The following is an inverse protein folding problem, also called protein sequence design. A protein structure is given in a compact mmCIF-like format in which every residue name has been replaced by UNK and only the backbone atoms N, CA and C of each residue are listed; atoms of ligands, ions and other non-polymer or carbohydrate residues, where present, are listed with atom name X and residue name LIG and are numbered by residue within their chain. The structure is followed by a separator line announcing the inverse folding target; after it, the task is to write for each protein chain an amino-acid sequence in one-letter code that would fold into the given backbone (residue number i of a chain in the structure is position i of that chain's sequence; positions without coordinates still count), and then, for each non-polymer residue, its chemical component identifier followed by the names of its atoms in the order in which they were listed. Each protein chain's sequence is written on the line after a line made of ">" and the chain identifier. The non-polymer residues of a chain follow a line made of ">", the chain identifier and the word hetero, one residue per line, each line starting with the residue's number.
data_IF_979692341552
#
_entry.id   IF_979692341552
#
_cell.length_a   1.000
_cell.length_b   1.000
_cell.length_c   1.000
_cell.angle_alpha   90.00
_cell.angle_beta   90.00
_cell.angle_gamma   90.00
#
_symmetry.space_group_name_H-M   'P 1'
#
loop_
_entity.id
_entity.type
_entity.pdbx_description
1 polymer ?
#
# COMPACT_ATOMS: atom_id res chain seq x y z
N UNK A 1 32.97 -24.34 -13.67
CA UNK A 1 31.81 -23.00 -13.13
C UNK A 1 31.36 -23.55 -14.26
N UNK A 2 30.04 -23.94 -14.01
CA UNK A 2 28.23 -24.01 -14.95
C UNK A 2 27.74 -22.71 -14.34
N UNK A 3 27.07 -22.49 -15.38
CA UNK A 3 26.08 -21.51 -15.62
C UNK A 3 24.82 -21.75 -15.45
N UNK A 4 24.24 -21.76 -14.36
CA UNK A 4 22.50 -22.26 -14.43
C UNK A 4 21.94 -21.26 -15.27
N UNK A 5 21.52 -22.15 -16.46
CA UNK A 5 20.68 -21.50 -17.28
C UNK A 5 19.57 -21.85 -16.68
N UNK A 6 18.84 -20.67 -16.15
CA UNK A 6 17.10 -20.97 -15.63
C UNK A 6 16.42 -21.49 -16.56
N UNK A 7 15.43 -22.30 -16.15
CA UNK A 7 14.98 -23.01 -17.37
C UNK A 7 13.88 -22.14 -17.97
N UNK A 8 14.43 -22.05 -19.24
CA UNK A 8 13.33 -20.62 -20.76
C UNK A 8 12.10 -21.58 -19.96
N UNK A 9 11.03 -20.68 -19.86
CA UNK A 9 9.70 -20.49 -19.65
C UNK A 9 9.49 -21.20 -21.61
N UNK A 10 8.81 -22.50 -21.53
CA UNK A 10 8.51 -23.43 -22.82
C UNK A 10 7.11 -22.07 -22.51
N UNK A 11 7.14 -21.38 -23.59
CA UNK A 11 6.32 -20.64 -23.86
C UNK A 11 5.70 -21.49 -25.32
N UNK A 12 4.11 -21.40 -25.45
CA UNK A 12 3.51 -22.19 -26.67
C UNK A 12 3.81 -21.16 -28.21
N UNK A 13 4.24 -21.79 -29.30
CA UNK A 13 4.37 -21.16 -30.29
C UNK A 13 2.97 -20.06 -30.19
N UNK A 14 2.04 -20.04 -30.21
CA UNK A 14 1.35 -18.84 -30.09
C UNK A 14 1.22 -17.90 -29.27
N UNK A 15 1.74 -17.90 -27.85
CA UNK A 15 2.14 -17.24 -26.76
C UNK A 15 3.31 -16.37 -27.51
N UNK A 16 4.43 -16.73 -28.15
CA UNK A 16 5.59 -16.56 -28.59
C UNK A 16 5.11 -15.05 -29.73
N UNK A 17 4.09 -15.44 -30.41
CA UNK A 17 3.00 -14.59 -31.35
C UNK A 17 2.99 -13.20 -30.95
N UNK A 18 2.21 -13.90 -29.72
CA UNK A 18 1.45 -12.50 -29.11
C UNK A 18 2.49 -11.73 -28.31
N UNK A 19 3.27 -12.40 -27.52
CA UNK A 19 4.30 -11.43 -27.14
C UNK A 19 5.31 -10.73 -27.95
N UNK A 20 4.77 -11.58 -29.30
CA UNK A 20 5.60 -10.29 -30.30
C UNK A 20 5.03 -9.05 -30.92
N UNK A 21 3.59 -9.38 -31.20
CA UNK A 21 2.57 -8.33 -31.28
C UNK A 21 2.54 -7.11 -30.14
N UNK A 22 3.49 -7.50 -28.94
CA UNK A 22 2.76 -6.52 -27.78
C UNK A 22 4.26 -5.88 -27.92
N UNK A 23 5.06 -6.32 -28.06
CA UNK A 23 7.00 -6.13 -27.88
C UNK A 23 7.25 -5.21 -29.21
N UNK A 24 6.23 -5.34 -30.20
CA UNK A 24 6.49 -4.27 -31.26
C UNK A 24 5.38 -3.41 -30.94
N UNK A 25 4.29 -2.67 -30.24
CA UNK A 25 3.59 -1.64 -29.97
C UNK A 25 4.36 -0.78 -29.48
N UNK A 26 4.52 0.00 -29.85
CA UNK A 26 4.89 1.38 -29.60
C UNK A 26 4.24 1.98 -28.57
N UNK A 27 3.35 2.39 -29.10
CA UNK A 27 1.70 3.14 -28.49
C UNK A 27 1.26 2.65 -27.27
N UNK A 28 1.74 1.11 -26.89
CA UNK A 28 1.51 0.93 -25.62
C UNK A 28 2.53 0.99 -25.02
N UNK A 29 3.66 1.14 -24.80
CA UNK A 29 4.89 1.24 -24.04
C UNK A 29 4.76 3.20 -23.88
N UNK A 30 4.61 3.51 -25.03
CA UNK A 30 4.52 5.22 -24.80
C UNK A 30 3.45 5.83 -23.57
N UNK A 31 2.14 5.11 -23.97
CA UNK A 31 1.17 5.01 -23.21
C UNK A 31 1.69 4.77 -21.62
N UNK A 32 2.04 3.41 -21.51
CA UNK A 32 2.57 2.92 -20.19
C UNK A 32 3.37 3.93 -19.06
N UNK A 33 4.51 4.34 -20.39
CA UNK A 33 5.43 5.13 -19.96
C UNK A 33 4.80 6.71 -19.25
N UNK A 34 3.81 7.37 -20.17
CA UNK A 34 2.92 8.59 -19.86
C UNK A 34 2.40 8.21 -18.04
N UNK A 35 1.61 7.16 -18.40
CA UNK A 35 0.95 6.79 -16.85
C UNK A 35 1.65 7.06 -15.95
N UNK A 36 3.14 6.18 -16.13
CA UNK A 36 4.10 5.98 -14.49
C UNK A 36 4.50 7.42 -14.38
N UNK A 37 5.07 8.38 -15.64
CA UNK A 37 5.01 10.05 -15.12
C UNK A 37 4.25 10.57 -14.37
N UNK A 38 2.81 10.56 -14.68
CA UNK A 38 1.42 11.02 -14.59
C UNK A 38 1.05 10.48 -12.99
N UNK A 39 1.61 9.09 -12.60
CA UNK A 39 1.54 8.89 -11.44
C UNK A 39 2.34 9.54 -10.25
N UNK A 40 3.61 9.07 -10.77
CA UNK A 40 5.12 9.77 -9.85
C UNK A 40 4.87 11.39 -9.56
N UNK A 41 4.22 12.12 -10.16
CA UNK A 41 4.05 13.58 -10.29
C UNK A 41 2.94 13.64 -9.25
N UNK A 42 1.52 12.68 -9.31
CA UNK A 42 0.73 12.82 -8.38
C UNK A 42 1.34 12.62 -6.36
N UNK A 43 1.92 11.32 -7.09
CA UNK A 43 2.48 11.12 -5.16
C UNK A 43 3.49 12.34 -4.80
N UNK A 44 4.54 12.99 -5.69
CA UNK A 44 5.14 13.90 -5.09
C UNK A 44 4.54 15.09 -4.56
N UNK A 45 3.52 15.08 -5.31
CA UNK A 45 2.16 16.38 -5.01
C UNK A 45 1.88 15.80 -3.67
N UNK A 46 1.00 14.71 -3.52
CA UNK A 46 0.90 13.93 -1.97
C UNK A 46 1.87 14.12 -0.82
N UNK A 47 3.13 13.39 -1.28
CA UNK A 47 4.38 13.93 -0.25
C UNK A 47 4.44 15.50 0.44
N UNK A 48 4.46 16.33 -1.03
CA UNK A 48 4.49 17.54 -0.45
C UNK A 48 3.44 17.88 0.43
N UNK A 49 2.40 17.68 -0.13
CA UNK A 49 0.93 18.23 0.92
C UNK A 49 1.16 17.72 1.94
N UNK A 50 1.80 16.37 2.49
CA UNK A 50 2.10 15.43 3.51
C UNK A 50 3.21 16.33 4.24
N UNK A 51 4.30 16.66 3.68
CA UNK A 51 5.00 17.55 4.62
C UNK A 51 4.87 18.67 5.50
N UNK A 52 3.39 19.36 5.28
CA UNK A 52 2.65 20.43 5.77
C UNK A 52 1.75 19.52 6.91
N UNK A 53 1.89 18.82 7.17
CA UNK A 53 1.46 18.05 8.52
C UNK A 53 1.83 18.14 9.35
N UNK A 54 2.92 18.12 9.57
CA UNK A 54 4.10 18.63 10.74
C UNK A 54 3.91 17.33 11.47
N UNK A 55 4.63 16.27 10.58
CA UNK A 55 5.20 14.54 11.32
C UNK A 55 5.79 14.38 11.79
N UNK A 56 7.20 15.24 11.79
CA UNK A 56 8.09 15.03 12.32
C UNK A 56 8.18 15.46 14.01
N UNK A 57 7.21 16.82 14.37
CA UNK A 57 6.89 16.99 16.03
C UNK A 57 5.93 15.46 16.46
N UNK A 58 5.20 14.52 15.91
CA UNK A 58 4.24 13.76 16.17
C UNK A 58 4.76 12.63 16.03
N UNK A 59 5.80 12.04 15.08
CA UNK A 59 6.24 10.82 15.04
C UNK A 59 7.63 10.72 15.20
N UNK A 60 8.40 10.54 16.12
CA UNK A 60 9.63 10.91 16.27
C UNK A 60 10.57 9.95 15.34
N UNK A 61 10.19 9.05 14.61
CA UNK A 61 10.66 8.29 13.80
C UNK A 61 10.65 9.02 12.17
N UNK A 62 9.73 9.89 11.98
CA UNK A 62 9.16 10.29 11.09
C UNK A 62 10.79 11.31 10.05
N UNK A 63 11.46 10.64 8.96
CA UNK A 63 12.26 11.08 8.10
C UNK A 63 12.11 11.80 6.70
N UNK A 64 10.44 12.55 6.40
CA UNK A 64 10.35 12.66 5.51
C UNK A 64 9.44 11.48 4.92
N UNK A 65 8.34 11.94 3.71
CA UNK A 65 7.91 10.83 2.45
C UNK A 65 8.81 10.82 2.06
N UNK A 66 8.51 9.17 1.28
CA UNK A 66 9.58 8.88 0.38
C UNK A 66 9.04 8.40 -1.24
N UNK A 67 8.97 8.76 -2.64
CA UNK A 67 8.47 8.04 -3.22
C UNK A 67 9.80 6.82 -3.84
N UNK A 68 9.34 5.59 -4.17
CA UNK A 68 9.54 4.59 -4.97
C UNK A 68 9.12 3.83 -5.75
N UNK A 69 9.99 3.10 -6.70
CA UNK A 69 9.33 2.83 -7.69
C UNK A 69 10.43 1.49 -8.41
N UNK A 70 9.60 0.05 -8.72
CA UNK A 70 10.24 -0.66 -9.17
C UNK A 70 9.06 -1.11 -10.47
N UNK A 71 9.45 -2.08 -11.21
CA UNK A 71 9.16 -2.95 -12.49
C UNK A 71 8.52 -3.90 -12.24
N UNK A 72 8.69 -4.96 -10.84
CA UNK A 72 8.98 -6.49 -11.07
C UNK A 72 7.89 -7.04 -10.07
N UNK A 73 6.96 -5.73 -9.15
CA UNK A 73 6.08 -6.69 -8.29
C UNK A 73 4.81 -7.58 -9.25
N UNK A 74 5.29 -8.90 -8.95
CA UNK A 74 5.00 -9.88 -9.96
C UNK A 74 4.53 -9.59 -11.14
N UNK A 75 5.89 -9.31 -11.74
CA UNK A 75 5.75 -8.51 -13.34
C UNK A 75 5.14 -7.60 -13.56
N UNK A 76 4.77 -6.88 -12.71
CA UNK A 76 3.69 -5.74 -13.11
C UNK A 76 4.77 -4.86 -12.41
N UNK A 77 4.56 -2.93 -12.82
CA UNK A 77 5.42 -1.84 -12.42
C UNK A 77 4.51 -1.51 -11.43
N UNK A 78 4.94 -0.88 -10.44
CA UNK A 78 4.45 -0.18 -9.21
C UNK A 78 5.36 0.77 -8.78
N UNK A 79 4.61 1.67 -7.85
CA UNK A 79 4.95 3.07 -7.58
C UNK A 79 4.53 3.04 -6.06
N UNK A 80 5.50 3.11 -5.01
CA UNK A 80 4.88 3.54 -3.49
C UNK A 80 5.05 4.81 -2.80
N UNK A 81 4.62 5.27 -2.30
CA UNK A 81 4.63 6.37 -1.18
C UNK A 81 4.61 5.98 0.28
N UNK A 82 6.11 6.14 0.65
CA UNK A 82 5.86 6.12 1.82
C UNK A 82 5.69 7.12 2.87
N UNK A 83 4.64 7.02 3.48
CA UNK A 83 4.25 8.51 4.19
C UNK A 83 4.90 8.38 5.58
N UNK A 84 4.40 7.54 6.15
CA UNK A 84 5.33 7.03 7.73
C UNK A 84 5.91 5.43 6.94
N UNK A 85 7.26 5.82 7.50
CA UNK A 85 8.37 4.42 7.67
C UNK A 85 8.97 4.24 8.08
N UNK A 86 8.30 2.91 9.08
CA UNK A 86 9.23 2.48 10.37
C UNK A 86 8.76 1.09 10.46
N UNK A 87 9.67 0.12 9.09
CA UNK A 87 9.70 -1.51 9.11
C UNK A 87 9.61 -2.40 10.72
N UNK A 88 9.92 -1.44 11.75
CA UNK A 88 10.01 -2.61 13.02
C UNK A 88 8.37 -3.11 12.95
N UNK A 89 8.69 -4.55 13.11
CA UNK A 89 7.21 -5.55 12.91
C UNK A 89 6.73 -5.51 14.41
N UNK A 90 7.40 -5.02 15.53
CA UNK A 90 6.95 -4.86 16.49
C UNK A 90 6.51 -3.96 16.94
N UNK A 91 7.35 -2.38 16.87
CA UNK A 91 7.24 -1.21 17.24
C UNK A 91 7.04 -0.12 15.88
N UNK A 92 6.92 -0.56 15.03
CA UNK A 92 7.23 0.26 14.14
C UNK A 92 5.36 0.76 13.36
N UNK A 93 5.62 1.63 12.61
CA UNK A 93 4.51 2.15 12.20
C UNK A 93 4.56 2.44 10.86
N UNK A 94 3.65 1.92 9.74
CA UNK A 94 3.95 2.33 8.32
C UNK A 94 2.37 2.83 7.98
N UNK A 95 2.13 4.09 6.93
CA UNK A 95 1.34 4.02 6.05
C UNK A 95 1.80 4.31 4.80
N UNK A 96 1.49 3.57 4.30
CA UNK A 96 1.89 3.64 2.66
C UNK A 96 0.54 3.72 1.46
N UNK A 97 1.28 4.33 0.47
CA UNK A 97 0.11 4.41 -1.12
C UNK A 97 0.81 3.50 -1.61
N UNK A 98 0.41 2.54 -2.36
CA UNK A 98 0.99 1.28 -3.32
C UNK A 98 -0.07 2.02 -4.64
N UNK A 99 0.77 1.92 -5.73
CA UNK A 99 -0.06 1.50 -6.95
C UNK A 99 0.43 1.02 -7.68
N UNK A 100 -0.50 -0.20 -8.39
CA UNK A 100 0.39 -1.42 -8.65
C UNK A 100 -0.77 -1.79 -10.19
N UNK A 101 -0.05 -1.73 -11.54
CA UNK A 101 -0.54 -1.49 -12.44
C UNK A 101 -1.43 -3.06 -12.45
N UNK A 102 -2.81 -2.79 -13.67
CA UNK A 102 -3.77 -3.92 -13.70
C UNK A 102 -4.28 -4.29 -12.31
N UNK A 103 -3.53 -3.60 -11.23
CA UNK A 103 -4.55 -4.13 -9.95
C UNK A 103 -5.19 -2.54 -9.52
N UNK A 104 -4.69 -1.54 -9.26
CA UNK A 104 -4.88 0.00 -9.15
C UNK A 104 -4.45 0.19 -7.78
N UNK A 105 -4.80 1.17 -7.19
CA UNK A 105 -4.36 1.87 -5.92
C UNK A 105 -4.65 2.10 -4.57
N UNK A 106 -4.28 1.57 -3.54
CA UNK A 106 -4.26 0.88 -2.07
C UNK A 106 -3.56 1.66 -1.77
N UNK A 107 -4.22 2.01 -0.30
CA UNK A 107 -3.59 2.74 1.20
C UNK A 107 -3.50 1.61 2.32
N UNK A 108 -2.02 1.34 3.11
CA UNK A 108 -2.01 0.13 3.57
C UNK A 108 -1.96 1.10 5.18
N UNK A 109 -1.95 0.89 6.28
CA UNK A 109 -1.62 0.71 7.58
C UNK A 109 -1.48 0.15 8.33
N UNK A 110 -0.17 -0.39 8.87
CA UNK A 110 0.24 -1.34 9.52
C UNK A 110 0.71 -0.72 11.05
N UNK A 111 0.46 -1.28 12.08
CA UNK A 111 0.82 -1.00 13.23
C UNK A 111 1.71 -2.04 14.24
N UNK A 112 3.19 -1.87 14.81
CA UNK A 112 2.99 -3.27 15.27
C UNK A 112 2.73 -3.33 16.94
N UNK A 113 2.58 -4.31 17.10
CA UNK A 113 1.78 -4.70 18.46
C UNK A 113 2.47 -3.71 19.32
N UNK A 114 3.68 -3.76 19.85
CA UNK A 114 4.53 -3.00 20.88
C UNK A 114 4.29 -1.38 20.42
N UNK A 115 3.88 -0.74 19.79
CA UNK A 115 3.65 0.42 19.40
C UNK A 115 2.46 1.24 19.91
N UNK A 116 2.95 2.38 20.24
CA UNK A 116 1.83 3.19 21.18
C UNK A 116 0.78 3.51 20.65
N UNK A 117 0.65 3.43 19.20
CA UNK A 117 -0.45 3.60 18.88
C UNK A 117 -1.66 2.33 18.26
N UNK A 118 -1.14 1.17 18.89
CA UNK A 118 -1.61 0.25 18.57
C UNK A 118 -3.29 0.09 19.09
N UNK A 119 -2.63 0.20 20.68
CA UNK A 119 -4.27 0.20 21.59
C UNK A 119 -5.39 0.78 20.97
N UNK A 120 -4.85 2.58 20.47
CA UNK A 120 -6.13 3.26 20.15
C UNK A 120 -7.00 3.07 18.72
N UNK A 121 -5.73 2.48 17.59
CA UNK A 121 -6.26 1.78 16.11
C UNK A 121 -7.00 1.05 16.64
N UNK A 122 -6.92 -0.15 17.36
CA UNK A 122 -7.71 -1.06 17.80
C UNK A 122 -8.79 -1.13 18.31
N UNK A 123 -8.78 0.32 18.93
CA UNK A 123 -10.46 0.39 19.88
C UNK A 123 -11.20 0.05 18.58
N UNK A 124 -12.47 -0.04 19.01
CA UNK A 124 -14.03 -0.62 18.49
C UNK A 124 -14.67 0.47 17.66
N UNK A 125 -14.57 1.80 18.39
CA UNK A 125 -14.72 3.34 17.59
C UNK A 125 -13.93 3.48 16.22
N UNK A 126 -12.30 3.23 15.85
CA UNK A 126 -11.89 3.50 14.82
C UNK A 126 -11.80 2.50 14.27
N UNK A 127 -11.74 1.11 14.49
CA UNK A 127 -11.83 -0.24 13.72
C UNK A 127 -13.35 0.20 13.01
N UNK A 128 -14.01 0.55 13.74
CA UNK A 128 -15.54 0.53 12.73
C UNK A 128 -15.59 1.46 11.77
N UNK A 129 -15.30 2.89 12.19
CA UNK A 129 -14.15 4.25 11.22
C UNK A 129 -13.88 4.15 10.21
N UNK A 130 -12.58 3.04 10.35
CA UNK A 130 -12.00 2.49 9.26
C UNK A 130 -12.91 1.09 8.21
N UNK A 131 -13.58 0.81 9.12
CA UNK A 131 -14.49 -0.38 8.32
C UNK A 131 -15.32 0.07 7.21
N UNK A 132 -15.82 1.50 7.91
CA UNK A 132 -17.05 2.35 7.60
C UNK A 132 -16.84 2.83 6.03
N UNK A 133 -15.33 3.16 6.17
CA UNK A 133 -14.28 4.09 5.37
C UNK A 133 -14.08 2.69 3.84
N UNK A 134 -14.23 1.37 4.19
CA UNK A 134 -14.01 0.54 2.76
C UNK A 134 -12.30 0.44 2.95
N UNK A 135 -11.64 -0.07 4.33
CA UNK A 135 -10.78 -0.61 4.79
C UNK A 135 -11.12 -2.15 5.01
N UNK A 136 -10.00 -3.37 4.94
CA UNK A 136 -10.45 -4.56 5.52
C UNK A 136 -8.82 -5.36 6.25
N UNK A 137 -9.15 -5.90 6.32
CA UNK A 137 -7.72 -6.87 7.19
C UNK A 137 -7.11 -7.32 6.70
N UNK A 138 -6.12 -7.61 6.42
CA UNK A 138 -4.92 -8.61 6.01
C UNK A 138 -4.21 -9.04 6.84
N UNK A 139 -4.68 -10.28 6.96
CA UNK A 139 -3.53 -11.07 7.34
C UNK A 139 -2.08 -12.00 6.70
N UNK A 140 -1.10 -11.51 7.71
CA UNK A 140 -0.08 -11.49 6.31
C UNK A 140 0.86 -11.83 7.24
N UNK A 141 1.83 -13.04 6.90
CA UNK A 141 3.25 -13.13 7.16
C UNK A 141 4.32 -12.28 6.79
N UNK A 142 4.02 -11.55 5.68
CA UNK A 142 4.70 -10.41 5.59
C UNK A 142 3.76 -9.35 4.61
N UNK A 143 4.60 -8.32 5.48
CA UNK A 143 3.69 -6.61 4.99
C UNK A 143 3.91 -6.72 3.23
N UNK A 144 4.59 -6.91 3.11
CA UNK A 144 5.24 -6.97 1.53
C UNK A 144 4.59 -8.26 0.51
N UNK A 145 3.83 -9.02 1.10
CA UNK A 145 3.16 -10.27 0.27
C UNK A 145 1.93 -9.34 -0.51
N UNK A 146 2.06 -8.24 -1.39
CA UNK A 146 0.65 -7.25 -1.87
C UNK A 146 -0.13 -8.46 -2.70
N UNK A 147 0.36 -9.19 -3.16
CA UNK A 147 -0.33 -10.36 -3.89
C UNK A 147 -1.62 -10.80 -3.29
N UNK A 148 -0.82 -11.05 -1.75
CA UNK A 148 -2.01 -12.06 -1.13
C UNK A 148 -2.84 -11.65 -0.53
N UNK A 149 -2.39 -9.80 0.07
CA UNK A 149 -3.16 -9.05 0.69
C UNK A 149 -3.78 -8.94 -0.09
N UNK A 150 -3.62 -8.28 -1.03
CA UNK A 150 -4.78 -7.68 -2.29
C UNK A 150 -6.14 -8.54 -3.04
N UNK A 151 -4.72 -9.75 -3.40
CA UNK A 151 -6.29 -10.87 -4.27
C UNK A 151 -6.83 -11.45 -3.10
N UNK A 152 -6.58 -11.84 -1.92
CA UNK A 152 -7.53 -12.76 -0.86
C UNK A 152 -8.26 -11.24 -0.10
N UNK A 153 -8.85 -10.26 -0.79
CA UNK A 153 -9.83 -9.57 -0.52
C UNK A 153 -11.55 -9.99 -0.44
N UNK A 154 -11.29 -11.39 -0.34
CA UNK A 154 -13.21 -11.92 -0.86
C UNK A 154 -13.31 -12.11 0.98
N UNK A 155 -12.89 -12.07 1.87
CA UNK A 155 -13.20 -12.45 3.26
C UNK A 155 -12.25 -11.45 4.32
N UNK A 156 -13.32 -11.12 5.12
CA UNK A 156 -13.08 -10.78 6.56
C UNK A 156 -14.19 -9.80 7.11
N UNK A 157 -15.69 -10.44 7.70
CA UNK A 157 -16.17 -9.18 8.07
C UNK A 157 -15.91 -9.15 9.82
N UNK A 158 -16.11 -7.82 10.75
CA UNK A 158 -15.70 -7.80 11.55
C UNK A 158 -16.35 -8.35 12.51
N UNK A 159 -15.88 -10.06 13.10
CA UNK A 159 -17.00 -10.56 14.29
C UNK A 159 -15.72 -10.04 15.32
N UNK A 160 -16.60 -10.38 16.89
CA UNK A 160 -15.28 -9.95 17.61
C UNK A 160 -14.68 -10.75 17.78
N UNK A 161 -13.96 -11.27 16.90
CA UNK A 161 -12.94 -12.79 16.74
C UNK A 161 -11.95 -12.32 16.49
N UNK A 162 -11.61 -11.02 15.75
CA UNK A 162 -10.02 -10.03 15.23
C UNK A 162 -9.58 -10.25 16.60
N UNK A 163 -9.54 -9.53 17.62
CA UNK A 163 -8.61 -9.15 18.77
C UNK A 163 -8.41 -10.99 19.04
N UNK A 164 -9.49 -11.73 19.37
CA UNK A 164 -9.49 -13.27 19.88
C UNK A 164 -8.49 -13.88 19.00
N UNK A 165 -8.17 -13.48 17.24
CA UNK A 165 -7.76 -13.80 16.29
C UNK A 165 -5.86 -13.20 16.31
N UNK A 166 -5.87 -11.74 16.89
CA UNK A 166 -4.64 -11.26 17.16
C UNK A 166 -3.76 -12.19 18.05
N UNK A 167 -4.57 -12.39 19.38
CA UNK A 167 -3.62 -13.07 20.32
C UNK A 167 -3.54 -14.47 19.76
N UNK A 168 -4.25 -15.08 19.20
CA UNK A 168 -4.17 -16.23 19.38
C UNK A 168 -2.67 -16.54 17.89
N UNK A 169 -2.83 -15.53 17.40
CA UNK A 169 -1.76 -15.99 16.53
C UNK A 169 -0.48 -15.04 16.75
N UNK A 170 -0.17 -14.87 16.84
CA UNK A 170 1.22 -13.68 17.01
C UNK A 170 2.49 -13.65 16.13
N UNK A 171 2.58 -14.55 15.31
CA UNK A 171 3.33 -14.92 14.32
C UNK A 171 2.14 -13.84 12.96
N UNK A 172 1.42 -13.62 13.05
CA UNK A 172 0.36 -12.84 11.85
C UNK A 172 0.55 -11.81 12.25
N UNK A 173 0.57 -10.61 11.45
CA UNK A 173 1.06 -9.40 11.31
C UNK A 173 -0.75 -8.54 10.83
N UNK A 174 -1.21 -7.93 11.70
CA UNK A 174 -2.41 -7.22 11.37
C UNK A 174 -1.68 -5.89 10.43
N UNK A 175 -2.46 -5.98 9.01
CA UNK A 175 -2.66 -4.64 8.53
C UNK A 175 -4.12 -4.27 7.75
N UNK A 176 -4.25 -3.49 7.88
CA UNK A 176 -5.74 -2.60 7.57
C UNK A 176 -5.27 -1.91 5.89
N UNK A 177 -6.18 -2.31 4.63
CA UNK A 177 -5.92 -1.69 3.42
C UNK A 177 -7.24 -1.89 3.35
N UNK A 178 -7.32 -0.50 2.15
CA UNK A 178 -8.27 0.05 1.47
C UNK A 178 -7.45 0.41 -0.10
N UNK A 179 -8.90 -0.48 -0.75
CA UNK A 179 -8.77 -0.19 -2.31
C UNK A 179 -9.17 1.40 -2.22
N UNK A 180 -8.91 2.04 -3.45
CA UNK A 180 -9.03 3.94 -3.66
C UNK A 180 -9.03 4.07 -5.25
N UNK A 181 -10.51 3.81 -5.28
CA UNK A 181 -11.13 4.46 -6.38
C UNK A 181 -10.59 5.55 -7.20
N UNK A 182 -9.66 5.80 -8.33
CA UNK A 182 -9.38 7.04 -8.93
C UNK A 182 -10.34 7.63 -9.75
N UNK A 183 -10.64 8.76 -9.58
CA UNK A 183 -11.58 9.63 -10.39
C UNK A 183 -10.80 11.39 -11.11
N UNK A 184 -11.06 11.70 -12.13
CA UNK A 184 -11.11 13.03 -12.60
C UNK A 184 -9.29 13.00 -12.95
N UNK A 185 -8.55 14.64 -12.79
CA UNK A 185 -7.66 15.26 -13.61
C UNK A 185 -6.42 14.74 -12.37
N UNK A 186 -5.60 14.92 -13.13
CA UNK A 186 -4.04 14.95 -11.90
C UNK A 186 -4.48 15.54 -10.30
N UNK A 187 -5.10 16.32 -10.64
CA UNK A 187 -5.23 17.21 -9.62
C UNK A 187 -5.80 16.84 -7.82
N UNK A 188 -7.69 16.65 -8.81
CA UNK A 188 -8.60 15.78 -8.29
C UNK A 188 -8.02 14.56 -7.69
N UNK A 189 -7.09 13.57 -8.27
CA UNK A 189 -6.56 12.41 -7.85
C UNK A 189 -5.96 12.50 -6.70
N UNK A 190 -4.57 13.77 -6.90
CA UNK A 190 -3.57 13.89 -5.89
C UNK A 190 -4.53 14.33 -4.37
N UNK A 191 -5.25 15.10 -4.74
CA UNK A 191 -6.63 15.79 -3.48
C UNK A 191 -6.84 14.72 -3.07
N UNK A 192 -7.67 13.44 -3.85
CA UNK A 192 -7.85 12.18 -3.29
C UNK A 192 -7.40 11.24 -2.20
N UNK A 193 -5.81 11.12 -3.14
CA UNK A 193 -4.75 10.16 -2.48
C UNK A 193 -4.51 11.41 -0.99
N UNK A 194 -4.51 12.64 -1.07
CA UNK A 194 -3.37 12.87 0.13
C UNK A 194 -4.65 13.19 1.10
N UNK A 195 -6.20 13.62 1.07
CA UNK A 195 -7.66 13.07 1.89
C UNK A 195 -7.73 11.98 2.30
N UNK A 196 -7.28 10.87 1.77
CA UNK A 196 -6.94 9.19 2.07
C UNK A 196 -5.84 9.36 3.96
N UNK A 197 -4.76 9.89 3.09
CA UNK A 197 -3.75 9.75 3.93
C UNK A 197 -3.83 11.01 5.06
N UNK A 198 -4.41 11.86 5.14
CA UNK A 198 -4.57 12.88 6.28
C UNK A 198 -5.62 12.45 6.97
N UNK A 199 -6.44 11.58 6.60
CA UNK A 199 -7.49 11.36 7.32
C UNK A 199 -6.97 9.88 8.32
N UNK A 200 -5.93 8.98 8.09
CA UNK A 200 -5.60 8.17 8.57
C UNK A 200 -4.32 8.88 9.74
N UNK A 201 -3.32 9.94 9.22
CA UNK A 201 -2.81 10.62 9.92
C UNK A 201 -3.45 10.83 11.37
N UNK A 202 -4.78 11.97 10.91
CA UNK A 202 -5.42 12.26 12.08
C UNK A 202 -5.88 11.18 12.86
N UNK A 203 -6.50 10.16 12.20
CA UNK A 203 -6.84 9.07 13.10
C UNK A 203 -5.96 8.61 14.14
N UNK A 204 -4.58 8.55 13.98
CA UNK A 204 -3.41 7.83 14.43
C UNK A 204 -3.39 9.27 15.62
N UNK A 205 -3.20 10.09 15.23
CA UNK A 205 -2.82 12.12 16.37
C UNK A 205 -3.73 11.72 17.24
N UNK A 206 -5.29 11.77 16.83
CA UNK A 206 -6.10 11.76 17.37
C UNK A 206 -6.83 10.85 19.04
N UNK A 207 -5.23 10.34 19.03
CA UNK A 207 -5.54 9.19 20.26
C UNK A 207 -4.28 9.83 21.01
N UNK A 208 -3.39 10.84 21.14
CA UNK A 208 -2.56 11.71 21.92
C UNK A 208 -3.49 12.58 22.51
N UNK A 209 -4.18 12.47 23.12
CA UNK A 209 -4.68 13.81 24.42
C UNK A 209 -3.48 14.03 25.10
N UNK A 210 -2.79 14.92 25.87
CA UNK A 210 -1.46 15.37 26.05
C UNK A 210 -1.70 14.92 27.58
#
# INVERSE_FOLDING_TARGET
>A
MGFRVDPLVDLEMGEIDEAWKIAGNRELFEKVHQLKVLYESILLDVANRVAALDLGNRFSVYNGSKVSKGNELEKCPYQVLDVVRDFDLEVGLNVRLLHWWGRGTFIFLFVGRQNSFYPEIWRERNLRFLLDRGYFFAETVSLWHYKTIIDARAQRTLSADVRAFIDENPAYRLQLVKSIVLAGDRNSVAHQLFGEVKDLVNLLLAGEDP
#
